data_IF_455819755869
#
_entry.id   IF_455819755869
#
_cell.length_a   1.000
_cell.length_b   1.000
_cell.length_c   1.000
_cell.angle_alpha   90.00
_cell.angle_beta   90.00
_cell.angle_gamma   90.00
#
_symmetry.space_group_name_H-M   'P 1'
#
loop_
_entity.id
_entity.type
_entity.pdbx_description
1 polymer ?
#
# COMPACT_ATOMS: atom_id res chain seq x y z
N UNK A 1 21.23 2.28 -20.28
CA UNK A 1 22.49 2.59 -18.68
C UNK A 1 21.44 2.85 -18.17
N UNK A 2 20.66 2.38 -17.01
CA UNK A 2 20.05 1.97 -15.89
C UNK A 2 20.57 3.78 -15.07
N UNK A 3 19.53 4.60 -14.87
CA UNK A 3 20.20 5.56 -13.86
C UNK A 3 20.29 4.67 -12.31
N UNK A 4 21.56 5.27 -11.37
CA UNK A 4 22.15 4.98 -10.21
C UNK A 4 20.83 5.33 -9.42
N UNK A 5 20.14 4.09 -8.49
CA UNK A 5 19.06 4.66 -7.62
C UNK A 5 19.84 5.20 -6.51
N UNK A 6 19.42 5.79 -5.89
CA UNK A 6 20.14 6.45 -4.46
C UNK A 6 19.14 5.70 -3.21
N UNK A 7 19.05 4.30 -3.51
CA UNK A 7 18.53 3.32 -2.10
C UNK A 7 18.79 3.44 -0.87
N UNK A 8 17.88 3.58 0.44
CA UNK A 8 18.36 3.29 1.64
C UNK A 8 19.57 2.31 1.88
N UNK A 9 20.27 2.79 2.45
CA UNK A 9 21.31 1.91 3.00
C UNK A 9 20.93 0.88 3.46
N UNK A 10 21.66 -0.26 3.61
CA UNK A 10 21.24 -1.46 4.42
C UNK A 10 21.54 -1.44 5.97
N UNK A 11 20.54 -1.35 6.62
CA UNK A 11 20.76 -1.20 8.29
C UNK A 11 19.80 -2.02 9.18
N UNK A 12 20.70 -3.02 9.88
CA UNK A 12 20.11 -3.80 10.50
C UNK A 12 20.38 -3.35 12.49
N UNK A 13 19.59 -4.09 13.11
CA UNK A 13 19.51 -3.95 14.27
C UNK A 13 19.18 -5.54 14.87
N UNK A 14 20.51 -5.53 15.61
CA UNK A 14 20.93 -6.98 16.35
C UNK A 14 20.86 -7.03 17.76
N UNK A 15 20.06 -7.96 18.12
CA UNK A 15 19.76 -7.62 19.57
C UNK A 15 20.24 -8.94 20.50
N UNK A 16 20.87 -9.22 20.75
CA UNK A 16 21.55 -10.38 21.37
C UNK A 16 21.40 -10.51 23.19
N UNK A 17 20.63 -12.01 23.18
CA UNK A 17 20.11 -12.37 24.44
C UNK A 17 20.74 -12.90 25.32
N UNK A 18 20.95 -12.81 26.48
CA UNK A 18 21.72 -13.78 27.15
C UNK A 18 22.00 -15.31 27.32
N UNK A 19 20.70 -16.00 26.87
CA UNK A 19 20.33 -17.48 26.29
C UNK A 19 21.03 -17.85 25.05
N UNK A 20 21.51 -17.14 24.20
CA UNK A 20 22.21 -17.27 22.87
C UNK A 20 21.58 -16.42 21.66
N UNK A 21 19.96 -16.10 21.87
CA UNK A 21 19.08 -15.98 20.91
C UNK A 21 19.31 -14.66 20.28
N UNK A 22 19.90 -14.43 18.90
CA UNK A 22 19.78 -13.04 18.19
C UNK A 22 18.13 -12.71 17.37
N UNK A 23 17.64 -11.39 18.16
CA UNK A 23 16.23 -10.40 17.32
C UNK A 23 17.35 -9.77 16.44
N UNK A 24 16.75 -10.22 14.77
CA UNK A 24 17.24 -9.41 14.17
C UNK A 24 16.35 -8.45 13.30
N UNK A 25 16.54 -7.38 13.25
CA UNK A 25 15.06 -6.41 12.46
C UNK A 25 15.56 -4.89 11.96
N UNK A 26 14.72 -4.36 10.97
CA UNK A 26 15.46 -3.45 10.24
C UNK A 26 15.46 -2.07 10.92
N UNK A 27 16.54 -1.66 10.63
CA UNK A 27 16.93 -0.35 11.64
C UNK A 27 16.46 1.02 10.70
N UNK A 28 15.57 0.78 9.44
CA UNK A 28 15.17 1.61 8.81
C UNK A 28 13.69 2.42 9.88
N UNK A 29 13.70 3.69 9.94
CA UNK A 29 12.50 4.13 10.09
C UNK A 29 11.57 3.98 9.41
N UNK A 30 10.10 3.65 9.52
CA UNK A 30 9.33 3.48 8.98
C UNK A 30 8.72 4.81 8.33
N UNK A 31 7.86 5.36 6.90
CA UNK A 31 7.68 6.12 7.22
C UNK A 31 6.03 6.44 7.38
N UNK A 32 5.45 7.78 7.26
CA UNK A 32 4.43 7.70 7.85
C UNK A 32 3.35 6.33 7.65
N UNK A 33 2.45 5.83 8.56
CA UNK A 33 1.90 4.58 7.85
C UNK A 33 0.65 4.77 7.59
N UNK A 34 -0.50 4.47 6.81
CA UNK A 34 -2.05 4.61 7.37
C UNK A 34 -2.61 3.71 8.32
N UNK A 35 -3.97 4.17 8.80
CA UNK A 35 -4.02 3.35 10.04
C UNK A 35 -5.11 2.25 9.47
N UNK A 36 -5.57 2.39 8.20
CA UNK A 36 -6.76 1.46 8.15
C UNK A 36 -6.68 1.38 6.24
N UNK A 37 -6.81 0.36 5.67
CA UNK A 37 -7.44 0.22 4.32
C UNK A 37 -7.82 1.01 3.45
N UNK A 38 -9.07 1.93 4.64
CA UNK A 38 -9.83 2.43 3.85
C UNK A 38 -9.03 4.00 3.80
N UNK A 39 -8.53 4.00 4.19
CA UNK A 39 -7.25 5.72 3.68
C UNK A 39 -7.05 5.70 2.29
N UNK A 40 -6.26 4.35 2.30
CA UNK A 40 -5.82 4.18 0.91
C UNK A 40 -6.54 4.71 -0.48
N UNK A 41 -8.15 4.28 -0.37
CA UNK A 41 -9.43 4.36 -1.35
C UNK A 41 -9.52 5.55 -0.68
N UNK A 42 -9.89 6.17 0.22
CA UNK A 42 -10.19 7.76 0.16
C UNK A 42 -9.35 8.73 -0.49
N UNK A 43 -8.32 8.44 -0.20
CA UNK A 43 -6.70 9.10 -0.91
C UNK A 43 -6.88 9.40 -2.03
N UNK A 44 -6.86 7.58 -2.66
CA UNK A 44 -6.81 7.85 -4.44
C UNK A 44 -8.31 7.67 -5.00
N UNK A 45 -9.25 8.27 -4.38
CA UNK A 45 -10.57 8.65 -4.94
C UNK A 45 -10.78 9.87 -4.99
N UNK A 46 -9.84 10.47 -4.41
CA UNK A 46 -9.55 12.42 -3.66
C UNK A 46 -8.21 12.69 -5.54
N UNK A 47 -7.10 11.85 -5.44
CA UNK A 47 -6.01 11.96 -6.41
C UNK A 47 -6.48 11.92 -7.77
N UNK A 48 -6.49 10.82 -8.05
CA UNK A 48 -6.77 9.95 -9.21
C UNK A 48 -8.33 9.38 -9.48
N UNK A 49 -9.36 10.14 -9.01
CA UNK A 49 -10.52 9.69 -9.45
C UNK A 49 -11.35 8.26 -10.46
N UNK A 50 -10.63 9.39 -11.40
CA UNK A 50 -10.98 8.09 -12.72
C UNK A 50 -9.71 6.97 -13.08
N UNK A 51 -8.55 6.69 -12.26
CA UNK A 51 -7.80 5.80 -12.46
C UNK A 51 -8.33 4.33 -11.92
N UNK A 52 -8.08 3.20 -12.68
CA UNK A 52 -8.35 2.03 -12.42
C UNK A 52 -8.35 1.29 -10.64
N UNK A 53 -9.51 1.46 -9.96
CA UNK A 53 -9.04 0.28 -8.88
C UNK A 53 -9.16 -0.80 -8.88
N UNK A 54 -10.22 -1.19 -9.35
CA UNK A 54 -10.39 -2.77 -9.93
C UNK A 54 -10.96 -2.95 -11.50
N UNK A 55 -10.50 -4.32 -11.75
CA UNK A 55 -11.08 -4.69 -12.89
C UNK A 55 -11.14 -6.59 -12.41
N UNK A 56 -12.14 -6.67 -13.40
CA UNK A 56 -12.71 -8.28 -13.41
C UNK A 56 -12.57 -8.45 -14.76
N UNK A 57 -12.84 -9.84 -15.43
CA UNK A 57 -13.29 -10.36 -16.27
C UNK A 57 -14.51 -10.13 -17.04
N UNK A 58 -14.80 -9.53 -17.92
CA UNK A 58 -16.10 -9.85 -18.58
C UNK A 58 -16.10 -10.50 -19.77
N UNK A 59 -16.00 -11.29 -20.48
CA UNK A 59 -16.30 -12.37 -21.49
C UNK A 59 -14.80 -11.93 -22.06
N UNK A 60 -14.35 -11.24 -23.10
CA UNK A 60 -13.28 -11.17 -24.16
C UNK A 60 -13.31 -9.47 -23.64
N UNK A 61 -13.73 -8.98 -22.61
CA UNK A 61 -13.27 -7.62 -22.60
C UNK A 61 -13.05 -7.96 -20.39
N UNK A 62 -12.98 -6.51 -20.02
CA UNK A 62 -12.95 -6.26 -18.95
C UNK A 62 -13.91 -4.95 -18.45
N UNK A 63 -14.58 -5.96 -16.75
CA UNK A 63 -15.66 -4.52 -16.21
C UNK A 63 -14.75 -4.02 -15.12
N UNK A 64 -14.27 -2.72 -15.82
CA UNK A 64 -13.48 -1.55 -14.83
C UNK A 64 -14.00 -0.91 -13.70
N UNK A 65 -13.93 -1.15 -12.57
CA UNK A 65 -14.36 -0.22 -11.50
C UNK A 65 -13.26 1.17 -11.26
N UNK A 66 -13.57 2.24 -11.22
CA UNK A 66 -12.54 3.31 -10.82
C UNK A 66 -12.49 3.60 -9.46
N UNK A 67 -11.23 4.15 -8.88
CA UNK A 67 -11.38 4.67 -7.72
C UNK A 67 -12.62 5.65 -7.08
N UNK A 68 -13.15 6.85 -7.85
CA UNK A 68 -14.18 7.42 -7.45
C UNK A 68 -15.62 6.46 -7.22
N UNK A 69 -16.15 5.96 -8.02
CA UNK A 69 -16.86 5.31 -8.33
C UNK A 69 -16.91 4.00 -6.93
N UNK A 70 -15.78 3.35 -7.08
CA UNK A 70 -15.53 2.17 -5.75
C UNK A 70 -15.70 2.90 -4.10
N UNK A 71 -15.49 4.21 -4.17
CA UNK A 71 -15.82 5.09 -2.80
C UNK A 71 -17.12 5.54 -2.75
N UNK A 72 -17.80 5.60 -3.84
CA UNK A 72 -19.35 5.55 -4.00
C UNK A 72 -19.95 4.82 -3.61
N UNK A 73 -19.94 3.57 -4.07
CA UNK A 73 -20.00 2.36 -3.65
C UNK A 73 -19.92 2.02 -1.81
N UNK A 74 -19.04 2.08 -1.40
CA UNK A 74 -18.30 1.50 -0.44
C UNK A 74 -19.47 2.50 0.82
N UNK A 75 -19.20 4.04 0.11
CA UNK A 75 -20.58 4.50 1.08
C UNK A 75 -21.80 4.55 0.99
N UNK A 76 -22.30 3.72 0.38
CA UNK A 76 -23.89 3.54 -0.09
C UNK A 76 -23.83 2.79 0.98
N UNK A 77 -22.66 1.38 1.23
CA UNK A 77 -23.45 -0.05 2.11
C UNK A 77 -23.40 0.68 4.00
N UNK A 78 -22.74 1.80 4.07
CA UNK A 78 -22.69 1.98 5.47
C UNK A 78 -23.57 3.08 5.76
N UNK A 79 -24.61 2.92 5.07
CA UNK A 79 -26.23 3.56 5.16
C UNK A 79 -26.80 3.33 5.80
#
# INVERSE_FOLDING_TARGET
>A
MFAKQDYLKHQLLIDHREDGEMIMSSGLTLDPVAQNTGEWLHRWAAETPDAVFLAERSGPGWNKLKYGDALSQVQSVAA
#
